data_IF_230692516149
#
_entry.id   IF_230692516149
#
_cell.length_a   1.000
_cell.length_b   1.000
_cell.length_c   1.000
_cell.angle_alpha   90.00
_cell.angle_beta   90.00
_cell.angle_gamma   90.00
#
_symmetry.space_group_name_H-M   'P 1'
#
loop_
_entity.id
_entity.type
_entity.pdbx_description
1 polymer ?
#
# COMPACT_ATOMS: atom_id res chain seq x y z
N UNK A 1 20.72 1.11 10.71
CA UNK A 1 20.18 1.43 9.06
C UNK A 1 19.52 0.38 8.80
N UNK A 2 18.62 0.62 8.27
CA UNK A 2 17.33 0.12 7.69
C UNK A 2 17.41 0.35 6.29
N UNK A 3 17.47 -0.89 5.61
CA UNK A 3 17.78 -1.13 3.78
C UNK A 3 16.32 -1.30 3.46
N UNK A 4 15.19 -1.19 2.46
CA UNK A 4 14.78 -1.64 1.82
C UNK A 4 15.22 -2.82 0.53
N UNK A 5 15.31 -4.30 0.88
CA UNK A 5 16.26 -5.05 -0.18
C UNK A 5 15.01 -5.92 -1.72
N UNK A 6 14.12 -5.72 -0.80
CA UNK A 6 13.39 -6.46 -2.08
C UNK A 6 11.72 -6.69 -1.87
N UNK A 7 10.65 -6.62 -2.55
CA UNK A 7 9.47 -7.39 -2.21
C UNK A 7 9.91 -9.12 -2.50
N UNK A 8 9.74 -9.99 -1.91
CA UNK A 8 9.90 -11.37 -1.75
C UNK A 8 8.98 -12.54 -2.66
N UNK A 9 8.04 -11.63 -3.24
CA UNK A 9 6.90 -12.25 -4.64
C UNK A 9 7.32 -11.65 -5.57
N UNK A 10 8.03 -12.15 -6.44
CA UNK A 10 8.74 -11.39 -7.97
C UNK A 10 7.21 -10.87 -8.30
N UNK A 11 6.25 -11.77 -8.80
CA UNK A 11 4.88 -11.02 -8.89
C UNK A 11 4.26 -10.09 -8.76
N UNK A 12 3.92 -10.08 -7.64
CA UNK A 12 3.99 -8.83 -6.88
C UNK A 12 4.34 -7.68 -6.86
N UNK A 13 6.17 -7.51 -6.86
CA UNK A 13 6.92 -6.92 -6.95
C UNK A 13 6.55 -6.25 -8.32
N UNK A 14 6.30 -7.24 -9.55
CA UNK A 14 5.94 -6.27 -11.20
C UNK A 14 4.80 -6.07 -11.17
N UNK A 15 3.57 -6.04 -10.10
CA UNK A 15 2.60 -5.52 -10.04
C UNK A 15 2.57 -4.22 -9.59
N UNK A 16 3.42 -3.87 -8.35
CA UNK A 16 3.94 -2.70 -7.88
C UNK A 16 4.58 -1.91 -9.18
N UNK A 17 5.77 -2.57 -9.39
CA UNK A 17 6.15 -1.66 -9.92
C UNK A 17 5.34 -0.86 -11.52
N UNK A 18 4.61 -1.99 -12.09
CA UNK A 18 3.36 -1.35 -13.28
C UNK A 18 2.74 -0.49 -12.71
N UNK A 19 2.12 -0.61 -11.55
CA UNK A 19 1.38 0.91 -10.91
C UNK A 19 2.67 2.41 -10.69
N UNK A 20 3.49 2.17 -10.54
CA UNK A 20 4.74 3.04 -10.51
C UNK A 20 6.07 2.47 -10.25
N UNK A 21 6.99 2.68 -10.83
CA UNK A 21 8.66 2.39 -11.20
C UNK A 21 8.63 1.63 -9.77
N UNK A 22 8.79 3.07 -9.11
CA UNK A 22 8.87 3.16 -7.03
C UNK A 22 8.46 2.94 -6.28
N UNK A 23 6.86 2.03 -6.73
CA UNK A 23 5.73 1.80 -5.56
C UNK A 23 6.62 0.53 -4.49
N UNK A 24 7.34 -0.74 -4.83
CA UNK A 24 7.94 -0.89 -3.72
C UNK A 24 8.43 -0.60 -2.90
N UNK A 25 9.24 0.28 -3.19
CA UNK A 25 10.28 1.26 -1.88
C UNK A 25 9.25 2.05 -1.38
N UNK A 26 8.17 2.94 -1.61
CA UNK A 26 6.85 3.77 -1.08
C UNK A 26 6.00 2.51 -0.57
N UNK A 27 6.10 1.57 -0.60
CA UNK A 27 5.29 0.58 0.35
C UNK A 27 6.12 -0.19 1.69
N UNK A 28 7.58 0.01 0.84
CA UNK A 28 8.00 -0.28 2.02
C UNK A 28 8.33 0.74 3.70
N UNK A 29 8.65 2.17 2.96
CA UNK A 29 8.45 2.98 3.91
C UNK A 29 7.24 2.99 4.41
N UNK A 30 5.88 3.05 3.86
CA UNK A 30 4.81 2.96 4.76
C UNK A 30 5.05 2.08 5.81
N UNK A 31 5.08 0.38 5.27
CA UNK A 31 5.16 -0.66 6.36
C UNK A 31 6.25 0.01 7.48
N UNK A 32 7.16 0.51 6.87
CA UNK A 32 8.10 0.75 8.54
C UNK A 32 7.88 1.87 8.74
N UNK A 33 6.88 2.99 9.17
CA UNK A 33 6.32 3.36 9.32
C UNK A 33 5.05 3.44 10.38
N UNK A 34 4.59 2.17 9.88
CA UNK A 34 3.23 1.41 10.42
C UNK A 34 4.07 0.32 11.63
N UNK A 35 4.85 -0.56 11.44
CA UNK A 35 5.55 -1.38 12.15
C UNK A 35 6.73 -0.43 13.25
N UNK A 36 6.96 0.81 13.02
CA UNK A 36 7.43 2.12 13.72
C UNK A 36 6.25 2.17 14.88
N UNK A 37 5.20 1.95 15.15
CA UNK A 37 4.24 2.67 15.69
C UNK A 37 3.86 3.83 15.08
N UNK A 38 3.31 4.40 13.89
CA UNK A 38 3.31 5.42 13.84
C UNK A 38 2.15 5.74 12.88
N UNK A 39 1.05 5.13 13.82
CA UNK A 39 -0.53 5.59 12.84
C UNK A 39 -0.60 3.79 12.06
N UNK A 40 -1.69 3.91 11.90
CA UNK A 40 -2.46 2.85 10.74
C UNK A 40 -2.86 3.53 9.18
N UNK A 41 -3.57 4.80 9.62
CA UNK A 41 -4.29 5.39 8.30
C UNK A 41 -3.12 6.02 7.08
N UNK A 42 -3.71 5.77 5.62
CA UNK A 42 -2.81 6.46 4.53
C UNK A 42 -2.02 8.09 4.97
N UNK A 43 -2.75 8.92 5.61
CA UNK A 43 -2.76 10.17 6.15
C UNK A 43 -2.05 10.08 7.28
N UNK A 44 -1.70 9.32 8.10
CA UNK A 44 -1.74 9.48 9.29
C UNK A 44 0.02 9.17 9.21
N UNK A 45 0.18 7.92 7.99
CA UNK A 45 1.54 7.46 7.92
C UNK A 45 2.56 8.26 7.30
N UNK A 46 1.69 8.81 5.64
CA UNK A 46 2.54 9.76 5.14
C UNK A 46 3.06 11.19 6.29
N UNK A 47 2.21 11.90 6.60
CA UNK A 47 2.97 13.23 7.77
C UNK A 47 3.61 12.38 8.15
N UNK A 48 3.98 11.32 9.05
CA UNK A 48 4.87 10.13 9.53
C UNK A 48 6.41 10.68 8.91
N UNK A 49 5.57 9.96 7.47
CA UNK A 49 6.94 9.47 6.94
C UNK A 49 7.68 11.27 6.72
N UNK A 50 7.30 12.25 6.24
CA UNK A 50 6.97 13.39 6.21
C UNK A 50 8.01 14.01 7.33
N UNK A 51 7.36 14.36 8.57
CA UNK A 51 8.12 14.42 9.88
C UNK A 51 9.31 13.23 10.10
N UNK A 52 9.90 12.22 9.45
CA UNK A 52 10.60 11.47 9.62
C UNK A 52 11.90 11.52 9.09
N UNK A 53 13.06 11.48 9.82
CA UNK A 53 14.80 11.70 9.00
C UNK A 53 14.80 10.00 8.51
N UNK A 54 14.33 8.63 8.43
CA UNK A 54 14.60 7.47 7.73
C UNK A 54 13.68 7.94 6.82
N UNK A 55 14.55 7.35 6.01
CA UNK A 55 13.99 7.36 4.28
C UNK A 55 14.10 6.11 3.22
N UNK A 56 13.60 5.22 2.94
CA UNK A 56 14.32 4.29 2.02
C UNK A 56 14.48 4.76 0.58
N UNK A 57 13.58 5.59 0.16
CA UNK A 57 13.97 6.32 -1.21
C UNK A 57 15.20 7.47 -0.91
N UNK A 58 16.06 7.44 -2.13
CA UNK A 58 17.04 8.23 -2.07
C UNK A 58 17.12 9.92 -3.22
N UNK A 59 15.80 10.05 -3.09
CA UNK A 59 15.03 11.01 -3.48
C UNK A 59 13.68 11.71 -3.15
N UNK A 60 13.55 13.10 -3.01
CA UNK A 60 12.59 13.34 -2.26
C UNK A 60 11.32 13.80 -3.08
N UNK A 61 10.09 12.96 -2.37
CA UNK A 61 8.49 13.10 -2.56
C UNK A 61 7.74 14.20 -1.83
N UNK A 62 6.78 14.70 -1.86
CA UNK A 62 6.11 15.74 -1.42
C UNK A 62 5.31 14.31 -0.87
N UNK A 63 4.15 15.05 0.34
CA UNK A 63 3.45 14.45 0.50
C UNK A 63 2.17 14.40 -0.02
N UNK A 64 2.10 15.44 -1.08
CA UNK A 64 0.96 15.10 -1.81
C UNK A 64 1.79 13.64 -3.52
N UNK A 65 2.31 13.61 -3.61
CA UNK A 65 3.32 13.00 -4.66
C UNK A 65 2.79 11.71 -3.87
N UNK A 66 2.85 11.00 -2.63
CA UNK A 66 2.94 10.17 -1.68
C UNK A 66 1.40 9.29 -1.85
N UNK A 67 0.29 10.89 -1.62
CA UNK A 67 -1.10 10.53 -1.45
C UNK A 67 -1.20 10.15 -2.49
N UNK A 68 -1.07 10.91 -3.94
CA UNK A 68 -1.37 10.87 -5.27
C UNK A 68 -0.74 8.73 -5.51
N UNK A 69 0.59 8.36 -5.50
CA UNK A 69 0.76 7.04 -5.74
C UNK A 69 -0.03 6.20 -4.71
N UNK A 70 -0.24 6.31 -3.66
CA UNK A 70 -1.06 5.79 -2.66
C UNK A 70 -2.53 5.72 -2.81
N UNK A 71 -3.06 6.71 -3.47
CA UNK A 71 -4.62 6.81 -3.95
C UNK A 71 -4.77 5.50 -5.51
N UNK A 72 -3.06 5.60 -6.54
CA UNK A 72 -3.31 4.79 -7.59
C UNK A 72 -3.23 3.81 -7.46
N UNK A 73 -1.96 3.40 -6.00
CA UNK A 73 -2.35 1.36 -5.65
C UNK A 73 -3.61 1.30 -5.29
N UNK A 74 -4.47 2.05 -4.39
CA UNK A 74 -5.54 1.72 -3.61
C UNK A 74 -6.88 1.32 -4.90
N UNK A 75 -7.05 2.10 -5.65
CA UNK A 75 -7.68 2.24 -6.79
C UNK A 75 -7.37 1.22 -7.81
N UNK A 76 -5.97 0.53 -8.42
CA UNK A 76 -6.01 -0.18 -9.01
C UNK A 76 -5.92 -1.71 -7.92
N UNK A 77 -5.79 -2.15 -7.13
CA UNK A 77 -6.45 -3.28 -6.06
C UNK A 77 -7.89 -3.31 -5.92
N UNK A 78 -8.32 -2.04 -6.31
CA UNK A 78 -9.88 -1.98 -5.42
C UNK A 78 -10.73 -2.17 -7.48
N UNK A 79 -10.19 -2.26 -8.28
CA UNK A 79 -10.50 -2.15 -9.56
C UNK A 79 -10.18 -3.73 -9.94
N UNK A 80 -9.19 -4.37 -9.85
CA UNK A 80 -8.92 -5.75 -10.70
C UNK A 80 -7.37 -6.15 -9.97
N UNK A 81 -6.19 -5.26 -9.80
CA UNK A 81 -5.14 -5.55 -9.72
C UNK A 81 -5.33 -7.02 -8.10
N UNK A 82 -4.67 -7.83 -8.43
CA UNK A 82 -4.67 -9.01 -6.94
C UNK A 82 -3.03 -9.74 -6.79
N UNK A 83 -2.14 -9.46 -5.64
CA UNK A 83 -1.37 -9.45 -5.60
C UNK A 83 -0.18 -10.81 -5.98
N UNK A 84 -1.66 -11.96 -6.28
CA UNK A 84 -0.92 -13.38 -6.06
C UNK A 84 -0.50 -13.99 -7.58
N UNK A 85 -1.27 -13.02 -8.90
CA UNK A 85 -1.25 -13.11 -9.99
C UNK A 85 -0.84 -11.97 -10.95
N UNK A 86 -0.05 -12.27 -12.03
CA UNK A 86 0.11 -11.29 -13.17
C UNK A 86 -0.80 -10.17 -13.05
N UNK A 87 -0.82 -8.69 -13.22
CA UNK A 87 -1.71 -7.95 -13.75
C UNK A 87 -1.38 -7.41 -14.76
N UNK A 88 -2.26 -7.73 -15.89
CA UNK A 88 -1.93 -7.21 -17.38
C UNK A 88 -1.88 -5.49 -17.34
N UNK A 89 -2.84 -4.43 -16.19
CA UNK A 89 -2.80 -3.43 -16.27
C UNK A 89 -4.44 -2.87 -16.58
N UNK A 90 -5.10 -4.07 -16.88
CA UNK A 90 -6.44 -3.63 -17.16
C UNK A 90 -7.28 -3.67 -15.85
N UNK A 91 -8.65 -2.10 -15.86
CA UNK A 91 -9.69 -2.33 -14.78
C UNK A 91 -10.52 -3.23 -15.43
N UNK A 92 -10.60 -4.10 -13.86
CA UNK A 92 -11.93 -5.62 -14.44
C UNK A 92 -13.22 -4.80 -14.73
N UNK A 93 -13.47 -4.09 -13.22
CA UNK A 93 -14.58 -3.10 -13.01
C UNK A 93 -15.01 -2.20 -14.21
N UNK A 94 -15.86 -2.49 -15.18
CA UNK A 94 -15.81 -2.06 -16.69
C UNK A 94 -17.53 -1.21 -16.18
N UNK A 95 -18.26 -2.08 -15.21
CA UNK A 95 -19.26 -1.50 -14.76
C UNK A 95 -19.65 -0.37 -13.81
N UNK A 96 -18.88 -0.66 -13.27
CA UNK A 96 -18.76 0.45 -12.14
C UNK A 96 -18.02 -0.56 -10.65
N UNK A 97 -18.17 0.27 -9.64
CA UNK A 97 -18.10 -0.35 -8.17
C UNK A 97 -19.12 0.41 -7.32
N UNK A 98 -19.71 -0.06 -6.69
CA UNK A 98 -20.77 -0.21 -5.55
C UNK A 98 -19.96 0.04 -4.30
N UNK A 99 -19.52 0.75 -3.36
CA UNK A 99 -19.07 0.21 -1.32
C UNK A 99 -20.47 0.69 -0.98
N UNK A 100 -21.26 0.20 -0.17
CA UNK A 100 -21.98 0.73 0.11
C UNK A 100 -21.83 0.45 1.91
N UNK A 101 -21.43 1.86 2.71
CA UNK A 101 -20.89 1.90 3.80
C UNK A 101 -22.43 1.69 4.80
N UNK A 102 -21.59 1.32 6.27
CA UNK A 102 -21.85 0.77 7.82
C UNK A 102 -23.54 1.71 7.85
N UNK A 103 -23.37 2.82 7.66
CA UNK A 103 -24.27 3.98 7.61
C UNK A 103 -25.32 3.89 6.47
N UNK A 104 -25.16 2.76 5.32
CA UNK A 104 -26.24 3.41 4.44
C UNK A 104 -25.28 3.90 2.97
N UNK A 105 -24.79 5.36 3.46
CA UNK A 105 -24.51 5.75 2.49
C UNK A 105 -23.74 5.09 1.23
N UNK A 106 -24.11 5.62 0.07
CA UNK A 106 -23.58 4.16 -1.05
C UNK A 106 -22.50 5.64 -1.72
N UNK A 107 -21.18 4.94 -1.92
CA UNK A 107 -19.83 5.63 -2.92
C UNK A 107 -20.08 4.95 -4.22
N UNK A 108 -20.63 5.09 -5.29
CA UNK A 108 -20.52 4.29 -6.56
C UNK A 108 -19.15 5.27 -7.14
N UNK A 109 -18.64 4.04 -7.55
CA UNK A 109 -17.30 4.40 -8.94
C UNK A 109 -18.71 4.07 -10.23
N UNK A 110 -18.85 5.32 -10.70
CA UNK A 110 -18.45 5.98 -12.41
C UNK A 110 -17.91 6.44 -12.64
N UNK A 111 -16.89 6.50 -13.66
CA UNK A 111 -16.10 7.34 -14.41
C UNK A 111 -16.18 8.58 -14.42
N UNK A 112 -17.12 9.35 -14.27
CA UNK A 112 -17.19 11.04 -13.93
C UNK A 112 -16.67 11.29 -12.23
N UNK A 113 -16.59 10.26 -11.46
CA UNK A 113 -16.41 10.16 -10.30
C UNK A 113 -15.13 9.58 -9.45
N UNK A 114 -14.28 9.60 -10.52
CA UNK A 114 -12.93 8.93 -10.31
C UNK A 114 -12.28 9.35 -8.74
N UNK A 115 -12.28 10.27 -8.63
CA UNK A 115 -11.38 11.23 -7.96
C UNK A 115 -11.84 11.02 -6.36
N UNK A 116 -13.44 11.18 -6.72
CA UNK A 116 -13.76 11.01 -5.10
C UNK A 116 -13.88 9.73 -4.59
N UNK A 117 -13.96 8.41 -5.33
CA UNK A 117 -13.60 7.20 -5.21
C UNK A 117 -11.78 7.21 -4.52
N UNK A 118 -10.83 7.43 -5.81
CA UNK A 118 -9.61 7.29 -4.70
C UNK A 118 -9.64 8.16 -3.38
N UNK A 119 -10.04 9.26 -3.36
CA UNK A 119 -10.11 9.75 -2.24
C UNK A 119 -10.90 9.10 -0.89
N UNK A 120 -11.89 8.51 -1.44
CA UNK A 120 -12.61 7.61 -0.40
C UNK A 120 -11.59 6.32 0.46
N UNK A 121 -11.29 5.93 -0.93
CA UNK A 121 -10.32 4.95 -0.32
C UNK A 121 -9.08 5.11 0.26
N UNK A 122 -8.44 6.43 0.12
CA UNK A 122 -7.49 7.00 0.65
C UNK A 122 -7.91 7.05 1.92
N UNK A 123 -8.72 7.82 2.25
CA UNK A 123 -9.07 8.35 3.51
C UNK A 123 -9.93 7.31 4.67
N UNK A 124 -10.84 5.93 4.06
CA UNK A 124 -11.03 5.25 4.39
C UNK A 124 -10.57 4.02 4.34
N UNK A 125 -9.39 3.63 4.24
CA UNK A 125 -8.43 2.35 4.58
C UNK A 125 -7.59 2.79 5.30
N UNK A 126 -6.63 1.58 5.99
CA UNK A 126 -5.63 1.17 6.99
C UNK A 126 -5.15 -0.03 6.22
N UNK A 127 -3.68 0.35 6.42
CA UNK A 127 -2.21 -0.50 6.77
C UNK A 127 -2.98 -2.02 8.10
N UNK A 128 -2.87 -3.11 8.17
CA UNK A 128 -3.00 -3.92 8.84
C UNK A 128 -2.17 -4.77 9.00
N UNK A 129 -1.99 -5.72 9.97
CA UNK A 129 -1.03 -7.08 10.50
C UNK A 129 -1.83 -8.45 10.11
N UNK A 130 -1.56 -9.02 8.57
CA UNK A 130 -2.09 -10.41 8.00
C UNK A 130 -1.53 -11.31 9.70
N UNK A 131 -2.26 -12.68 9.68
CA UNK A 131 -1.81 -13.45 10.81
C UNK A 131 0.30 -14.20 10.90
N UNK A 132 0.61 -13.60 11.59
CA UNK A 132 2.30 -13.49 11.62
C UNK A 132 2.84 -14.96 11.27
N UNK A 133 2.00 -15.53 12.01
CA UNK A 133 2.38 -17.26 12.21
C UNK A 133 1.90 -18.26 10.69
N UNK A 134 0.82 -17.50 10.01
CA UNK A 134 0.60 -18.38 9.03
C UNK A 134 1.39 -17.65 7.56
N UNK A 135 1.75 -16.68 7.58
CA UNK A 135 2.30 -16.12 6.40
C UNK A 135 3.82 -16.30 6.75
N UNK A 136 4.31 -16.64 8.03
CA UNK A 136 5.99 -17.07 8.32
C UNK A 136 6.52 -15.71 8.18
N UNK A 137 6.47 -14.32 8.80
CA UNK A 137 6.71 -13.30 8.62
C UNK A 137 7.29 -12.52 9.89
N UNK A 138 8.24 -11.05 10.65
CA UNK A 138 7.96 -11.13 11.49
C UNK A 138 9.27 -11.32 12.03
N UNK A 139 10.01 -12.26 11.91
CA UNK A 139 11.12 -12.72 12.28
C UNK A 139 12.39 -12.45 12.13
N UNK A 140 13.57 -11.82 12.59
CA UNK A 140 15.01 -11.64 12.16
C UNK A 140 15.54 -12.87 11.72
N UNK A 141 16.33 -12.91 10.11
CA UNK A 141 17.00 -14.40 10.05
C UNK A 141 18.09 -13.55 9.30
N UNK A 142 19.29 -14.56 9.34
CA UNK A 142 20.29 -14.61 9.07
C UNK A 142 20.68 -15.11 7.53
N UNK A 143 21.12 -14.44 6.60
CA UNK A 143 21.64 -15.08 5.09
C UNK A 143 22.90 -14.28 4.95
N UNK A 144 24.19 -14.66 4.10
CA UNK A 144 25.59 -14.52 4.20
C UNK A 144 25.92 -13.60 4.67
N UNK A 145 25.81 -13.52 6.07
CA UNK A 145 26.45 -12.94 6.91
C UNK A 145 25.36 -11.36 7.66
N UNK A 146 24.38 -11.30 6.70
CA UNK A 146 23.39 -10.15 7.56
C UNK A 146 22.40 -10.40 7.53
N UNK A 147 21.54 -9.30 8.22
CA UNK A 147 20.35 -9.98 9.17
C UNK A 147 19.36 -9.04 8.11
N UNK A 148 18.43 -9.92 8.16
CA UNK A 148 16.85 -9.51 7.18
C UNK A 148 15.63 -9.73 8.51
N UNK A 149 14.80 -9.28 7.91
CA UNK A 149 13.49 -9.19 8.66
C UNK A 149 12.33 -8.99 7.33
N UNK A 150 11.15 -10.26 7.46
CA UNK A 150 10.35 -10.35 6.16
C UNK A 150 9.38 -9.66 7.07
N UNK A 151 8.74 -8.52 6.41
CA UNK A 151 7.46 -7.85 6.95
C UNK A 151 6.07 -7.88 5.74
N UNK A 152 4.81 -7.92 6.03
CA UNK A 152 3.86 -7.88 5.20
C UNK A 152 2.80 -7.14 6.11
N UNK A 153 2.18 -6.98 5.12
CA UNK A 153 1.05 -6.03 5.15
C UNK A 153 -0.33 -6.63 4.89
N UNK A 154 -1.42 -5.97 5.15
CA UNK A 154 -2.83 -6.09 4.31
C UNK A 154 -3.56 -4.53 4.18
N UNK A 155 -4.14 -4.09 3.56
CA UNK A 155 -5.05 -3.09 3.84
C UNK A 155 -6.78 -3.36 3.51
N UNK A 156 -7.20 -2.96 4.07
CA UNK A 156 -8.22 -2.72 4.97
C UNK A 156 -9.25 -1.56 5.04
N UNK A 157 -10.45 -1.54 5.55
CA UNK A 157 -11.49 -0.33 5.50
C UNK A 157 -11.07 0.06 6.99
N UNK A 158 -10.80 1.52 7.34
CA UNK A 158 -11.26 1.84 8.67
C UNK A 158 -12.74 1.80 9.49
N UNK A 159 -12.75 1.04 10.31
CA UNK A 159 -13.71 1.54 10.81
C UNK A 159 -13.94 2.84 10.96
#
# INVERSE_FOLDING_TARGET
VIEFKKVDSDIFEKNLRKIDTVMPEIIAEIILAYYSDKGSKFPELIQSIMSSGTKILHFNLTSEDYAYKIKSLLNNSALGMVPASYWDGNLRAHGGVIIVREDGEIVCYHLYNAEAFRNYLYNNTRIDSPSATRHGYGKIYKEKGDMFIKLNFQIRFAK
#
